data_IF_023178122975
#
_entry.id   IF_023178122975
#
_cell.length_a   1.000
_cell.length_b   1.000
_cell.length_c   1.000
_cell.angle_alpha   90.00
_cell.angle_beta   90.00
_cell.angle_gamma   90.00
#
_symmetry.space_group_name_H-M   'P 1'
#
loop_
_entity.id
_entity.type
_entity.pdbx_description
1 polymer ?
#
# COMPACT_ATOMS: atom_id res chain seq x y z
N UNK A 1 -15.99 -16.92 -21.96
CA UNK A 1 -15.17 -17.45 -21.05
C UNK A 1 -13.83 -16.86 -20.93
N UNK A 2 -13.39 -15.61 -20.04
CA UNK A 2 -12.25 -15.50 -20.15
C UNK A 2 -11.13 -16.33 -19.58
N UNK A 3 -10.10 -17.10 -20.18
CA UNK A 3 -9.30 -18.20 -19.48
C UNK A 3 -8.06 -17.50 -18.25
N UNK A 4 -8.10 -18.80 -17.29
CA UNK A 4 -7.44 -18.47 -16.24
C UNK A 4 -5.79 -17.43 -16.23
N UNK A 5 -5.63 -16.32 -15.98
CA UNK A 5 -4.57 -15.66 -15.89
C UNK A 5 -4.29 -14.24 -16.59
N UNK A 6 -5.90 -13.98 -17.11
CA UNK A 6 -6.17 -12.43 -17.21
C UNK A 6 -6.01 -11.54 -16.23
N UNK A 7 -5.25 -10.73 -16.32
CA UNK A 7 -4.94 -9.47 -15.82
C UNK A 7 -6.40 -8.91 -15.98
N UNK A 8 -6.80 -8.27 -14.54
CA UNK A 8 -8.20 -7.21 -14.84
C UNK A 8 -7.83 -5.92 -15.82
N UNK A 9 -8.85 -5.86 -16.59
CA UNK A 9 -9.38 -4.99 -16.90
C UNK A 9 -8.98 -3.68 -16.42
N UNK A 10 -8.50 -2.42 -17.09
CA UNK A 10 -8.06 -1.26 -16.96
C UNK A 10 -9.41 -0.48 -15.82
N UNK A 11 -10.34 -0.91 -16.22
CA UNK A 11 -11.58 -0.33 -15.85
C UNK A 11 -12.05 -0.89 -14.50
N UNK A 12 -11.60 -2.19 -14.11
CA UNK A 12 -12.71 -2.41 -12.75
C UNK A 12 -11.38 -1.99 -11.64
N UNK A 13 -10.36 -1.62 -11.89
CA UNK A 13 -9.14 -1.57 -10.85
C UNK A 13 -9.32 -0.59 -9.80
N UNK A 14 -9.88 0.24 -9.40
CA UNK A 14 -10.39 1.93 -9.20
C UNK A 14 -11.28 1.88 -7.71
N UNK A 15 -12.00 1.23 -8.00
CA UNK A 15 -13.19 1.41 -6.99
C UNK A 15 -12.65 0.14 -6.14
N UNK A 16 -11.78 -1.38 -6.96
CA UNK A 16 -11.32 -2.91 -6.47
C UNK A 16 -9.39 -2.16 -6.23
N UNK A 17 -9.83 -0.82 -5.95
CA UNK A 17 -8.20 -0.45 -4.99
C UNK A 17 -8.26 -1.03 -3.56
N UNK A 18 -7.86 -2.28 -3.36
CA UNK A 18 -7.50 -2.58 -1.87
C UNK A 18 -8.35 -3.06 -0.94
N UNK A 19 -9.06 -4.49 -1.74
CA UNK A 19 -9.74 -5.72 -0.66
C UNK A 19 -9.65 -6.68 -1.14
N UNK A 20 -8.53 -7.47 0.04
CA UNK A 20 -7.95 -8.90 -0.29
C UNK A 20 -8.15 -9.41 1.23
N UNK A 21 -9.03 -9.89 1.81
CA UNK A 21 -9.27 -10.71 2.88
C UNK A 21 -9.02 -11.69 2.97
N UNK A 22 -8.63 -12.17 4.03
CA UNK A 22 -7.76 -13.42 4.58
C UNK A 22 -8.57 -13.94 5.65
N UNK A 23 -9.60 -14.95 5.21
CA UNK A 23 -10.30 -15.63 6.57
C UNK A 23 -9.34 -16.85 7.03
N UNK A 24 -9.60 -17.18 8.47
CA UNK A 24 -9.01 -18.36 8.97
C UNK A 24 -9.86 -19.46 8.72
N UNK A 25 -9.40 -20.44 8.72
CA UNK A 25 -10.32 -22.36 8.37
C UNK A 25 -11.54 -22.22 9.27
N UNK A 26 -12.49 -22.59 8.60
CA UNK A 26 -13.63 -23.33 9.59
C UNK A 26 -13.78 -24.94 9.54
N UNK A 27 -14.17 -25.27 10.44
CA UNK A 27 -13.90 -26.76 10.57
C UNK A 27 -14.91 -27.53 9.82
N UNK A 28 -15.92 -27.03 8.83
CA UNK A 28 -16.56 -27.97 7.84
C UNK A 28 -16.27 -27.33 6.24
N UNK A 29 -14.99 -26.76 6.12
CA UNK A 29 -15.01 -26.14 4.87
C UNK A 29 -13.24 -26.67 4.58
N UNK A 30 -12.83 -27.48 5.21
CA UNK A 30 -11.19 -28.22 4.75
C UNK A 30 -11.17 -28.56 3.59
N UNK A 31 -11.92 -28.72 2.76
CA UNK A 31 -11.59 -29.02 1.02
C UNK A 31 -11.20 -28.08 -0.11
N UNK A 32 -11.94 -26.54 0.07
CA UNK A 32 -11.81 -25.23 -0.44
C UNK A 32 -10.37 -24.73 0.18
N UNK A 33 -9.42 -24.27 -1.09
CA UNK A 33 -8.78 -23.01 -0.71
C UNK A 33 -9.37 -21.44 -0.18
N UNK A 34 -8.71 -21.13 0.16
CA UNK A 34 -9.49 -19.97 0.84
C UNK A 34 -10.16 -18.33 0.09
N UNK A 35 -9.19 -18.43 -1.44
CA UNK A 35 -9.83 -18.22 -2.53
C UNK A 35 -10.99 -18.43 -2.84
N UNK A 36 -11.44 -19.61 -2.81
CA UNK A 36 -12.75 -20.53 -3.06
C UNK A 36 -13.90 -19.96 -2.42
N UNK A 37 -13.22 -20.01 -0.95
CA UNK A 37 -14.23 -19.85 0.20
C UNK A 37 -14.60 -18.60 0.76
N UNK A 38 -14.05 -17.51 0.14
CA UNK A 38 -14.28 -16.05 -0.11
C UNK A 38 -15.16 -16.19 -0.96
N UNK A 39 -14.99 -16.39 -2.29
CA UNK A 39 -15.87 -16.34 -3.02
C UNK A 39 -17.39 -17.25 -3.04
N UNK A 40 -16.98 -18.40 -2.69
CA UNK A 40 -18.43 -19.11 -2.50
C UNK A 40 -19.11 -18.42 -1.93
N UNK A 41 -18.94 -18.13 -0.40
CA UNK A 41 -19.84 -16.99 0.44
C UNK A 41 -20.40 -15.65 0.46
N UNK A 42 -19.59 -15.28 -0.56
CA UNK A 42 -20.07 -13.88 -1.55
C UNK A 42 -21.19 -14.14 -2.41
N UNK A 43 -20.75 -14.92 -3.11
CA UNK A 43 -21.46 -15.79 -4.02
C UNK A 43 -23.29 -16.17 -3.68
N UNK A 44 -22.87 -16.84 -2.84
CA UNK A 44 -24.36 -17.24 -2.00
C UNK A 44 -24.81 -16.38 -0.63
N UNK A 45 -24.31 -14.93 -0.87
CA UNK A 45 -25.04 -13.97 -0.06
C UNK A 45 -24.56 -14.17 1.21
N UNK A 46 -23.91 -15.17 1.96
CA UNK A 46 -23.58 -15.32 2.83
C UNK A 46 -22.87 -13.96 3.45
N UNK A 47 -23.07 -13.25 4.88
CA UNK A 47 -22.31 -12.53 5.68
C UNK A 47 -20.47 -12.87 6.33
N UNK A 48 -19.68 -11.91 5.77
CA UNK A 48 -18.32 -12.59 6.09
C UNK A 48 -17.81 -12.22 7.49
N UNK A 49 -18.05 -13.16 7.93
CA UNK A 49 -17.57 -12.77 9.81
C UNK A 49 -16.11 -12.82 9.80
N UNK A 50 -15.73 -11.83 10.46
CA UNK A 50 -14.52 -10.89 10.33
C UNK A 50 -14.02 -10.35 11.95
N UNK A 51 -13.03 -11.11 12.43
CA UNK A 51 -12.38 -10.07 14.11
C UNK A 51 -12.28 -8.37 13.47
N UNK A 52 -12.63 -7.55 13.93
CA UNK A 52 -12.64 -6.28 13.61
C UNK A 52 -11.07 -5.94 13.93
N UNK A 53 -10.26 -5.70 12.97
CA UNK A 53 -8.57 -5.72 12.64
C UNK A 53 -8.10 -4.22 13.30
N UNK A 54 -6.87 -4.41 14.11
CA UNK A 54 -6.64 -3.17 14.18
C UNK A 54 -5.91 -2.44 13.15
N UNK A 55 -5.79 -1.17 13.15
CA UNK A 55 -5.74 -0.48 12.23
C UNK A 55 -4.06 0.13 12.68
N UNK A 56 -2.87 0.28 11.82
CA UNK A 56 -1.96 0.77 11.70
C UNK A 56 -1.91 2.22 10.73
N UNK A 57 -1.62 3.48 11.19
CA UNK A 57 -1.44 4.76 10.47
C UNK A 57 0.10 4.52 10.09
N UNK A 58 -0.06 5.13 8.88
CA UNK A 58 1.58 4.84 8.38
C UNK A 58 1.17 6.28 7.68
N UNK A 59 2.28 7.21 8.27
CA UNK A 59 2.42 8.21 7.96
C UNK A 59 3.10 8.72 6.89
N UNK A 60 3.21 9.16 5.79
CA UNK A 60 4.20 9.57 4.64
C UNK A 60 4.29 11.29 5.14
N UNK A 61 5.47 11.65 5.06
CA UNK A 61 5.97 13.09 4.96
C UNK A 61 7.00 13.56 3.97
N UNK A 62 6.61 14.42 3.67
CA UNK A 62 7.86 15.34 2.28
C UNK A 62 7.80 14.50 1.04
N UNK A 63 8.95 14.41 0.20
CA UNK A 63 9.47 13.98 -1.23
C UNK A 63 9.86 13.34 -0.93
N UNK A 64 10.20 12.11 -2.38
CA UNK A 64 11.03 11.47 -2.46
C UNK A 64 12.03 12.14 -3.05
N UNK A 65 13.83 11.53 -3.11
CA UNK A 65 14.38 12.28 -3.40
C UNK A 65 14.74 12.58 -5.02
N UNK A 66 15.37 13.04 -6.07
CA UNK A 66 15.92 12.28 -7.30
C UNK A 66 16.26 11.15 -7.41
N UNK A 67 16.23 10.81 -8.24
CA UNK A 67 16.80 9.44 -8.19
C UNK A 67 15.74 7.71 -7.98
N UNK A 68 15.68 8.18 -6.97
CA UNK A 68 14.95 7.19 -6.07
C UNK A 68 13.39 6.78 -6.75
N UNK A 69 13.24 5.64 -6.88
CA UNK A 69 12.12 4.67 -7.55
C UNK A 69 11.26 4.14 -6.46
N UNK A 70 9.66 4.67 -7.29
CA UNK A 70 8.67 3.73 -6.58
C UNK A 70 9.22 2.14 -5.96
N UNK A 71 10.06 1.55 -6.72
CA UNK A 71 10.37 -0.26 -6.41
C UNK A 71 11.21 0.41 -4.69
N UNK A 72 12.02 1.05 -4.59
CA UNK A 72 12.72 1.97 -3.44
C UNK A 72 11.80 2.35 -2.55
N UNK A 73 10.57 2.73 -2.52
CA UNK A 73 10.38 3.40 -1.74
C UNK A 73 9.06 2.20 -0.85
N UNK A 74 8.36 0.81 -1.97
CA UNK A 74 8.14 -0.20 -1.66
C UNK A 74 8.35 -1.47 -1.07
N UNK A 75 9.83 -1.36 -1.43
CA UNK A 75 11.21 -2.21 -0.50
C UNK A 75 10.65 -1.66 1.00
N UNK A 76 10.91 -0.37 0.99
CA UNK A 76 11.17 0.23 2.49
C UNK A 76 10.14 0.24 3.10
N UNK A 77 9.05 0.29 2.62
CA UNK A 77 7.66 0.25 3.28
C UNK A 77 7.27 -0.96 4.13
N UNK A 78 7.83 -1.93 2.81
CA UNK A 78 7.93 -3.48 3.05
C UNK A 78 8.14 -4.15 4.29
N UNK A 79 9.44 -3.61 4.29
CA UNK A 79 10.78 -4.04 5.73
C UNK A 79 9.95 -3.04 7.11
N UNK A 80 9.75 -1.93 6.92
CA UNK A 80 9.09 -1.32 8.27
C UNK A 80 7.47 -1.87 8.71
N UNK A 81 6.91 -2.09 7.73
CA UNK A 81 5.56 -3.18 8.29
C UNK A 81 5.81 -4.14 8.46
N UNK A 82 6.75 -4.93 7.88
CA UNK A 82 6.88 -6.37 8.55
C UNK A 82 7.68 -6.50 9.50
N UNK A 83 8.53 -5.60 10.10
CA UNK A 83 9.23 -5.27 11.30
C UNK A 83 8.74 -4.95 12.13
N UNK A 84 7.20 -3.68 12.28
CA UNK A 84 6.50 -3.34 13.35
C UNK A 84 5.55 -4.49 13.44
N UNK A 85 5.24 -5.33 12.58
CA UNK A 85 4.43 -6.63 13.05
C UNK A 85 2.75 -6.06 12.35
N UNK A 86 2.66 -6.35 11.15
CA UNK A 86 0.96 -6.00 11.00
C UNK A 86 0.19 -6.81 10.51
N UNK A 87 0.55 -7.87 10.55
CA UNK A 87 0.10 -9.58 10.77
C UNK A 87 -1.96 -9.26 10.96
N UNK A 88 -2.73 -9.76 9.88
CA UNK A 88 -4.37 -9.60 10.81
C UNK A 88 -4.30 -8.33 10.71
N UNK A 89 -3.65 -6.68 10.25
CA UNK A 89 -3.96 -5.59 10.90
C UNK A 89 -4.40 -5.01 9.26
N UNK A 90 -5.25 -4.21 9.54
CA UNK A 90 -5.37 -2.97 8.46
C UNK A 90 -3.93 -1.93 8.38
N UNK A 91 -3.39 -1.40 7.39
CA UNK A 91 -2.25 -0.31 7.07
C UNK A 91 -3.12 0.96 6.56
N UNK A 92 -3.43 1.80 7.02
CA UNK A 92 -3.79 3.12 6.34
C UNK A 92 -2.69 4.19 6.28
N UNK A 93 -2.57 4.75 4.83
CA UNK A 93 -1.44 5.62 4.35
C UNK A 93 -2.28 7.09 4.59
N UNK A 94 -1.22 7.91 5.14
CA UNK A 94 -2.13 9.13 5.31
C UNK A 94 -0.89 10.60 5.46
N UNK A 95 -1.33 11.64 5.51
CA UNK A 95 -0.59 12.97 5.62
C UNK A 95 0.12 13.32 4.65
N UNK A 96 1.04 14.90 4.22
CA UNK A 96 0.97 15.44 3.42
C UNK A 96 1.91 14.88 2.12
N UNK A 97 2.57 13.62 2.34
CA UNK A 97 3.57 12.96 1.22
C UNK A 97 2.82 12.13 0.56
N UNK A 98 1.53 12.16 0.86
CA UNK A 98 0.63 10.73 0.03
C UNK A 98 0.07 11.99 -1.23
N UNK A 99 -0.10 13.10 -1.19
CA UNK A 99 -0.24 13.94 -2.37
C UNK A 99 1.03 14.16 -3.41
N UNK A 100 2.14 13.82 -3.09
CA UNK A 100 3.73 13.62 -4.16
C UNK A 100 3.27 12.58 -4.83
N UNK A 101 2.75 11.35 -4.06
CA UNK A 101 2.69 9.75 -4.66
C UNK A 101 1.70 9.62 -5.61
N UNK A 102 2.30 9.16 -7.08
CA UNK A 102 1.44 8.64 -7.74
C UNK A 102 0.50 7.50 -7.72
N UNK A 103 -0.46 7.14 -8.26
CA UNK A 103 -1.66 6.41 -7.90
C UNK A 103 -0.94 5.18 -8.21
N UNK A 104 -0.19 4.74 -9.54
CA UNK A 104 0.76 3.37 -9.68
C UNK A 104 1.90 3.45 -8.87
N UNK A 105 2.38 4.43 -7.91
CA UNK A 105 2.78 4.04 -6.77
C UNK A 105 2.04 3.35 -5.64
N UNK A 106 0.81 4.01 -5.39
CA UNK A 106 0.14 3.57 -4.32
C UNK A 106 -0.53 2.09 -4.43
N UNK A 107 -1.13 2.00 -5.57
CA UNK A 107 -1.60 0.77 -6.09
C UNK A 107 -0.05 -0.39 -6.32
N UNK A 108 0.51 -0.48 -6.06
CA UNK A 108 2.19 -1.29 -6.12
C UNK A 108 2.56 -1.20 -4.57
N UNK A 109 2.19 -0.64 -3.85
CA UNK A 109 2.29 -0.24 -2.43
C UNK A 109 1.41 -0.97 -1.64
N UNK A 110 -0.05 -1.06 -2.34
CA UNK A 110 -0.96 -1.70 -1.86
C UNK A 110 -1.24 -2.98 -1.74
N UNK A 111 -0.76 -3.51 -3.31
CA UNK A 111 -0.01 -4.43 -3.69
C UNK A 111 0.31 -5.86 -3.10
N UNK A 112 1.31 -5.33 -2.04
CA UNK A 112 2.32 -5.86 -1.48
C UNK A 112 1.65 -6.19 -0.01
N UNK A 113 0.73 -5.47 0.45
CA UNK A 113 -0.24 -6.22 1.40
C UNK A 113 0.17 -7.64 2.20
N UNK A 114 0.26 -8.70 1.50
CA UNK A 114 0.65 -10.02 1.58
C UNK A 114 1.93 -10.23 2.11
N UNK A 115 3.27 -9.73 1.44
CA UNK A 115 4.29 -9.40 1.58
C UNK A 115 4.36 -9.13 3.05
N UNK A 116 3.81 -7.57 3.31
CA UNK A 116 4.13 -7.56 4.79
C UNK A 116 3.25 -8.02 5.64
N UNK A 117 2.07 -8.31 5.27
CA UNK A 117 1.31 -9.57 6.44
C UNK A 117 0.24 -8.86 6.57
N UNK A 118 0.18 -7.36 6.06
CA UNK A 118 -1.60 -6.74 6.70
C UNK A 118 -2.12 -7.48 5.75
N UNK A 119 -3.53 -7.62 6.31
CA UNK A 119 -4.94 -7.62 5.45
C UNK A 119 -5.45 -6.92 4.22
N UNK A 120 -4.74 -5.81 4.51
CA UNK A 120 -4.82 -4.29 3.79
C UNK A 120 -4.30 -3.44 4.04
N UNK A 121 -3.36 -2.55 2.68
CA UNK A 121 -3.51 -1.35 2.53
C UNK A 121 -3.78 -0.20 1.96
N UNK A 122 -4.73 0.15 2.39
CA UNK A 122 -5.79 1.79 2.26
C UNK A 122 -4.89 3.18 2.32
N UNK A 123 -5.47 3.78 0.72
CA UNK A 123 -4.95 4.73 0.35
C UNK A 123 -6.53 5.49 0.47
N UNK A 124 -6.52 6.28 1.50
CA UNK A 124 -7.84 7.20 1.14
C UNK A 124 -8.29 8.17 -0.04
N UNK A 125 -9.70 7.80 -0.65
CA UNK A 125 -9.66 8.73 -1.72
C UNK A 125 -9.68 10.25 -2.06
N UNK A 126 -8.98 10.78 -2.88
CA UNK A 126 -8.35 12.13 -3.14
C UNK A 126 -8.60 12.36 -4.59
N UNK A 127 -7.97 13.57 -4.78
CA UNK A 127 -8.16 14.10 -6.21
C UNK A 127 -7.62 13.70 -7.10
N UNK A 128 -6.52 12.93 -6.89
CA UNK A 128 -6.00 11.99 -7.70
C UNK A 128 -6.64 11.05 -8.42
N UNK A 129 -7.42 10.71 -7.17
CA UNK A 129 -7.97 8.99 -7.24
C UNK A 129 -9.51 9.55 -8.72
N UNK A 130 -9.93 10.91 -8.47
CA UNK A 130 -10.62 11.15 -9.30
C UNK A 130 -10.89 11.61 -10.35
N UNK A 131 -9.38 12.36 -10.71
CA UNK A 131 -8.94 12.48 -12.00
C UNK A 131 -8.51 11.35 -12.48
N UNK A 132 -8.34 10.24 -11.74
CA UNK A 132 -7.91 8.90 -12.84
C UNK A 132 -9.34 8.27 -13.49
N UNK A 133 -10.13 8.62 -12.69
CA UNK A 133 -11.67 7.76 -12.95
C UNK A 133 -11.98 8.62 -14.27
N UNK A 134 -11.54 10.02 -14.46
CA UNK A 134 -12.02 10.79 -15.31
C UNK A 134 -10.73 9.85 -16.61
N UNK A 135 -9.81 9.97 -16.39
CA UNK A 135 -8.78 9.15 -17.43
C UNK A 135 -9.57 7.98 -18.05
N UNK A 136 -10.07 7.32 -16.94
CA UNK A 136 -10.37 5.84 -17.34
C UNK A 136 -11.94 5.49 -18.03
N UNK A 137 -12.57 7.08 -18.37
CA UNK A 137 -13.66 7.22 -18.80
C UNK A 137 -15.10 7.02 -18.09
N UNK A 138 -15.35 7.71 -17.03
CA UNK A 138 -16.23 7.80 -16.08
C UNK A 138 -16.07 9.37 -16.44
N UNK A 139 -17.61 9.66 -16.37
CA UNK A 139 -18.29 10.98 -16.97
C UNK A 139 -18.08 11.96 -15.65
N UNK A 140 -18.23 13.26 -16.30
CA UNK A 140 -18.50 14.33 -14.97
C UNK A 140 -19.02 14.14 -13.95
N UNK A 141 -20.33 14.10 -14.63
CA UNK A 141 -21.51 13.54 -13.60
C UNK A 141 -21.38 12.59 -12.74
N UNK A 142 -20.96 11.63 -13.30
CA UNK A 142 -20.45 10.15 -12.28
C UNK A 142 -19.61 10.72 -11.18
N UNK A 143 -18.21 11.45 -11.63
CA UNK A 143 -17.24 12.20 -10.96
C UNK A 143 -17.90 13.16 -9.83
N UNK A 144 -18.27 14.03 -10.07
CA UNK A 144 -19.25 15.14 -8.94
C UNK A 144 -20.20 13.94 -8.44
N UNK A 145 -20.55 13.26 -8.48
CA UNK A 145 -21.32 12.50 -7.68
C UNK A 145 -20.87 11.60 -6.83
N UNK A 146 -19.93 11.04 -7.38
CA UNK A 146 -18.99 10.17 -6.46
C UNK A 146 -18.09 11.15 -5.37
N UNK A 147 -17.93 12.24 -5.85
CA UNK A 147 -17.07 12.96 -4.71
C UNK A 147 -17.84 13.75 -3.70
N UNK A 148 -19.10 14.08 -4.16
CA UNK A 148 -20.33 14.90 -3.08
C UNK A 148 -20.76 13.93 -2.31
N UNK A 149 -20.85 12.43 -3.12
CA UNK A 149 -20.90 11.54 -1.80
C UNK A 149 -19.89 11.43 -1.03
N UNK A 150 -18.81 10.97 -1.72
CA UNK A 150 -17.25 11.01 -0.17
C UNK A 150 -17.09 12.12 0.49
N UNK A 151 -17.64 12.96 0.21
CA UNK A 151 -16.95 14.44 1.17
C UNK A 151 -18.50 13.75 1.79
N UNK A 152 -19.86 14.21 1.76
CA UNK A 152 -20.84 13.93 2.75
C UNK A 152 -20.39 12.52 3.99
N UNK A 153 -19.97 11.80 3.13
CA UNK A 153 -19.89 10.36 4.49
C UNK A 153 -18.23 10.64 4.90
N UNK A 154 -17.77 12.04 4.72
CA UNK A 154 -16.41 12.11 5.52
C UNK A 154 -15.26 11.08 4.94
N UNK A 155 -15.22 10.27 4.06
CA UNK A 155 -14.55 9.82 3.27
C UNK A 155 -13.64 10.26 2.20
N UNK A 156 -13.93 11.49 1.66
CA UNK A 156 -13.00 11.67 0.90
C UNK A 156 -11.80 13.02 1.59
N UNK A 157 -10.37 12.89 0.84
CA UNK A 157 -9.34 13.86 1.47
C UNK A 157 -8.71 14.80 0.41
N UNK A 158 -8.86 15.53 1.23
CA UNK A 158 -8.22 16.95 0.20
C UNK A 158 -7.31 17.30 1.24
N UNK A 159 -5.81 17.14 1.20
CA UNK A 159 -4.87 17.74 1.65
C UNK A 159 -4.68 18.95 1.72
N UNK A 160 -5.39 20.23 0.84
CA UNK A 160 -5.60 21.53 1.50
C UNK A 160 -6.14 22.16 2.63
N UNK A 161 -7.27 21.17 3.27
CA UNK A 161 -8.01 21.38 3.89
C UNK A 161 -7.53 20.55 5.49
N UNK A 162 -8.08 21.21 6.74
CA UNK A 162 -7.72 20.46 8.07
C UNK A 162 -7.87 19.30 7.52
N UNK A 163 -7.35 18.39 8.52
CA UNK A 163 -7.02 16.79 7.73
C UNK A 163 -7.69 16.74 9.38
N UNK A 164 -8.55 15.97 9.52
CA UNK A 164 -9.49 15.18 10.63
C UNK A 164 -8.46 14.32 11.40
N UNK A 165 -8.30 14.67 12.62
CA UNK A 165 -7.21 13.27 13.45
C UNK A 165 -8.26 12.18 13.28
N UNK A 166 -7.48 11.51 13.23
CA UNK A 166 -7.52 9.55 13.29
C UNK A 166 -7.30 9.12 14.31
N UNK A 167 -7.40 8.15 14.57
CA UNK A 167 -7.20 7.09 15.88
C UNK A 167 -6.62 6.06 15.55
N UNK A 168 -5.01 5.79 15.48
CA UNK A 168 -5.25 4.68 14.91
C UNK A 168 -4.68 3.70 15.66
N UNK A 169 -4.49 1.97 16.19
CA UNK A 169 -4.26 1.25 17.13
C UNK A 169 -2.71 1.06 17.22
N UNK A 170 -1.82 1.72 16.38
CA UNK A 170 -0.30 2.08 16.18
C UNK A 170 -0.10 2.93 15.30
N UNK A 171 1.16 3.64 15.19
CA UNK A 171 1.64 4.66 13.98
C UNK A 171 3.30 3.95 13.65
N UNK A 172 3.14 4.43 12.68
CA UNK A 172 4.42 4.65 12.11
C UNK A 172 4.66 5.61 10.80
N UNK A 173 5.83 5.98 10.77
CA UNK A 173 6.22 7.55 10.06
C UNK A 173 7.37 7.15 9.11
N UNK A 174 7.35 7.66 8.09
CA UNK A 174 8.18 7.33 7.11
C UNK A 174 7.98 8.89 6.48
N UNK A 175 9.29 9.47 6.60
CA UNK A 175 9.74 10.69 5.48
C UNK A 175 10.14 10.20 4.20
N UNK A 176 9.67 10.56 3.02
CA UNK A 176 10.08 10.40 1.78
C UNK A 176 11.75 10.37 1.27
N UNK A 177 12.29 11.48 2.22
CA UNK A 177 13.33 11.73 1.88
C UNK A 177 14.02 10.90 2.31
N UNK A 178 14.09 10.19 3.90
CA UNK A 178 14.80 9.20 4.09
C UNK A 178 15.08 7.37 3.39
N UNK A 179 14.50 7.53 2.32
CA UNK A 179 14.39 6.22 1.61
C UNK A 179 15.86 5.98 0.83
N UNK A 180 16.06 5.15 0.46
CA UNK A 180 17.51 4.58 0.07
C UNK A 180 17.22 4.00 -0.97
N UNK A 181 18.37 4.19 -2.23
CA UNK A 181 18.32 3.39 -3.21
C UNK A 181 18.54 2.20 -2.96
N UNK A 182 17.32 0.96 -3.51
CA UNK A 182 17.58 -0.37 -3.25
C UNK A 182 18.04 -1.32 -4.22
N UNK A 183 19.29 -1.35 -4.82
CA UNK A 183 19.67 -2.41 -5.51
C UNK A 183 18.87 -3.67 -5.59
N UNK A 184 17.81 -4.09 -5.62
CA UNK A 184 17.54 -5.17 -5.28
C UNK A 184 18.47 -6.43 -6.59
N UNK A 185 19.52 -7.06 -6.04
CA UNK A 185 20.16 -7.49 -6.50
C UNK A 185 20.37 -9.30 -5.65
N UNK A 186 19.81 -10.66 -6.20
CA UNK A 186 19.71 -11.44 -5.61
C UNK A 186 21.00 -12.23 -4.51
N UNK A 187 19.80 -11.88 -3.23
CA UNK A 187 20.75 -12.70 -1.79
C UNK A 187 22.03 -12.42 -1.49
N UNK A 188 22.31 -11.37 -1.03
CA UNK A 188 23.51 -10.36 -0.16
C UNK A 188 23.31 -10.95 1.37
N UNK A 189 23.78 -12.12 2.14
CA UNK A 189 23.89 -11.78 3.25
C UNK A 189 24.99 -10.66 3.59
N UNK A 190 24.05 -9.56 4.49
CA UNK A 190 24.79 -9.14 6.01
C UNK A 190 26.26 -8.53 5.90
N UNK A 191 26.50 -7.70 5.47
CA UNK A 191 27.75 -6.79 6.63
C UNK A 191 27.64 -5.80 6.27
N UNK A 192 27.14 -4.85 7.68
CA UNK A 192 27.41 -3.51 8.18
C UNK A 192 29.12 -3.35 8.75
N UNK A 193 29.62 -2.67 7.56
CA UNK A 193 31.32 -2.13 7.99
C UNK A 193 31.15 -0.96 7.72
N UNK A 194 31.25 0.19 7.58
CA UNK A 194 31.87 1.40 7.40
C UNK A 194 33.11 1.27 6.86
N UNK A 195 33.15 2.18 5.19
CA UNK A 195 34.39 2.18 4.49
C UNK A 195 35.28 3.38 5.69
N UNK A 196 36.23 2.52 6.42
CA UNK A 196 37.46 3.31 6.45
C UNK A 196 38.12 3.54 5.31
N UNK A 197 38.21 5.12 5.38
CA UNK A 197 39.65 5.77 4.47
C UNK A 197 41.06 4.60 4.03
N UNK A 198 41.08 4.39 2.60
CA UNK A 198 42.30 4.10 2.60
C UNK A 198 43.15 5.15 2.30
N UNK A 199 44.12 6.23 3.12
CA UNK A 199 45.03 7.14 2.59
C UNK A 199 46.09 6.14 1.64
N UNK A 200 46.32 6.28 1.01
CA UNK A 200 47.93 6.33 0.12
C UNK A 200 49.16 6.86 0.94
N UNK A 201 50.10 5.78 1.47
CA UNK A 201 51.26 6.85 1.21
C UNK A 201 52.55 5.90 0.97
N UNK A 202 53.53 6.38 0.58
CA UNK A 202 54.43 5.88 -0.83
C UNK A 202 55.60 5.84 -0.97
N UNK A 203 56.61 5.07 -1.83
CA UNK A 203 57.51 4.10 -2.44
C UNK A 203 58.69 4.85 -0.85
N UNK A 204 59.67 3.72 -0.26
CA UNK A 204 60.90 4.02 -0.34
C UNK A 204 61.52 2.72 -0.12
N UNK A 205 62.91 1.97 -1.04
CA UNK A 205 63.87 1.88 -0.96
C UNK A 205 63.73 0.62 0.83
N UNK A 206 64.19 -0.48 0.56
CA UNK A 206 65.29 -1.60 0.45
C UNK A 206 65.42 -2.84 0.14
#
# INVERSE_FOLDING_TARGET
MRPPGAILAPDESIIVTVFKFVEPPENNEKQMDQKSRVKFKIMSLKPMSMVLPGVVGFKLLGKLRDGVTATDLVLTVTQMLRKHGVVGKFVEFYAEGMGKLSLADRATIANMSPDYGATMGFFPVDHLTLQYLQLTGRSDETIAMIESYLRTNKMFVDYNEPQIEKVYSSYLELKLEDVELCISGAKEVNNSRGAEHRDDEDDSVA
#
